data_IF_841528051909
#
_entry.id   IF_841528051909
#
_cell.length_a   1.000
_cell.length_b   1.000
_cell.length_c   1.000
_cell.angle_alpha   90.00
_cell.angle_beta   90.00
_cell.angle_gamma   90.00
#
_symmetry.space_group_name_H-M   'P 1'
#
loop_
_entity.id
_entity.type
_entity.pdbx_description
1 polymer ?
#
# COMPACT_ATOMS: atom_id res chain seq x y z
N UNK A 1 -69.42 -21.16 -7.29
CA UNK A 1 -68.27 -20.14 -6.48
C UNK A 1 -67.13 -20.72 -6.17
N UNK A 2 -66.05 -20.53 -6.69
CA UNK A 2 -64.78 -21.44 -7.04
C UNK A 2 -63.95 -20.07 -6.47
N UNK A 3 -63.29 -20.20 -5.33
CA UNK A 3 -62.20 -18.93 -4.93
C UNK A 3 -61.04 -19.46 -5.28
N UNK A 4 -60.00 -18.99 -6.01
CA UNK A 4 -58.67 -19.23 -6.45
C UNK A 4 -57.82 -18.59 -5.60
N UNK A 5 -56.91 -19.30 -4.32
CA UNK A 5 -55.92 -18.17 -3.87
C UNK A 5 -55.27 -17.92 -4.83
N UNK A 6 -54.99 -17.10 -5.22
CA UNK A 6 -53.40 -15.80 -5.55
C UNK A 6 -52.57 -16.51 -4.78
N UNK A 7 -51.30 -17.62 -5.19
CA UNK A 7 -49.84 -17.27 -4.95
C UNK A 7 -49.27 -16.44 -5.32
N UNK A 8 -48.37 -15.42 -4.45
CA UNK A 8 -47.61 -14.60 -4.78
C UNK A 8 -46.52 -14.66 -4.94
N UNK A 9 -45.87 -15.65 -6.02
CA UNK A 9 -44.43 -15.73 -6.42
C UNK A 9 -43.67 -14.49 -6.12
N UNK A 10 -42.60 -14.28 -4.64
CA UNK A 10 -41.55 -13.43 -4.64
C UNK A 10 -40.48 -14.22 -6.02
N UNK A 11 -39.87 -13.56 -6.62
CA UNK A 11 -39.02 -13.83 -7.21
C UNK A 11 -37.74 -13.54 -5.98
N UNK A 12 -36.91 -14.27 -6.04
CA UNK A 12 -35.74 -14.32 -4.84
C UNK A 12 -34.93 -13.65 -5.64
N UNK A 13 -34.18 -12.20 -4.98
CA UNK A 13 -33.24 -11.98 -5.46
C UNK A 13 -31.86 -12.41 -5.21
N UNK A 14 -31.30 -13.35 -5.75
CA UNK A 14 -29.73 -14.16 -5.37
C UNK A 14 -29.04 -12.67 -5.94
N UNK A 15 -28.79 -11.93 -4.22
CA UNK A 15 -27.69 -11.37 -3.86
C UNK A 15 -25.99 -12.57 -4.04
N UNK A 16 -25.91 -11.85 -5.43
CA UNK A 16 -24.23 -12.05 -5.46
C UNK A 16 -23.22 -11.61 -4.58
N UNK A 17 -22.93 -12.11 -3.43
CA UNK A 17 -22.06 -11.30 -2.52
C UNK A 17 -20.76 -11.26 -2.95
N UNK A 18 -20.49 -9.90 -3.75
CA UNK A 18 -19.15 -9.77 -4.53
C UNK A 18 -18.00 -10.24 -3.23
N UNK A 19 -17.49 -11.23 -2.97
CA UNK A 19 -16.44 -11.84 -2.44
C UNK A 19 -14.84 -10.39 -2.45
N UNK A 20 -15.24 -9.72 -1.80
CA UNK A 20 -14.05 -8.31 -1.85
C UNK A 20 -13.11 -9.62 -1.58
N UNK A 21 -11.97 -9.88 -2.50
CA UNK A 21 -10.47 -10.32 -1.97
C UNK A 21 -9.67 -9.87 -1.43
N UNK A 22 -9.69 -9.79 0.18
CA UNK A 22 -8.82 -9.06 0.84
C UNK A 22 -7.36 -9.05 0.13
N UNK A 23 -7.67 -7.46 -0.86
CA UNK A 23 -5.88 -7.56 -1.43
C UNK A 23 -5.11 -8.02 0.15
N UNK A 24 -4.51 -9.45 -0.30
CA UNK A 24 -2.62 -9.50 1.12
C UNK A 24 -1.77 -9.14 0.77
N UNK A 25 -1.75 -7.84 0.77
CA UNK A 25 -0.45 -7.03 0.65
C UNK A 25 0.79 -7.95 1.39
N UNK A 26 2.40 -8.30 0.27
CA UNK A 26 3.40 -8.30 1.31
C UNK A 26 3.57 -8.24 2.54
N UNK A 27 3.01 -9.39 3.52
CA UNK A 27 3.30 -8.95 5.07
C UNK A 27 4.22 -7.75 5.50
N UNK A 28 5.35 -7.71 4.51
CA UNK A 28 6.89 -6.94 5.05
C UNK A 28 6.71 -5.53 4.42
N UNK A 29 5.86 -5.22 3.46
CA UNK A 29 5.41 -3.80 3.01
C UNK A 29 5.06 -2.95 4.16
N UNK A 30 5.50 -1.49 4.34
CA UNK A 30 5.07 -0.52 5.19
C UNK A 30 4.18 -0.26 4.11
N UNK A 31 2.51 0.54 5.48
CA UNK A 31 2.11 1.78 4.66
C UNK A 31 2.83 3.20 4.17
N UNK A 32 3.98 3.26 5.08
CA UNK A 32 4.50 4.52 4.93
C UNK A 32 6.04 4.21 5.18
N UNK A 33 6.93 5.25 4.51
CA UNK A 33 8.89 5.22 4.71
C UNK A 33 8.74 7.10 4.71
N UNK A 34 9.32 7.29 6.01
CA UNK A 34 9.98 8.50 6.35
C UNK A 34 11.17 9.06 6.25
N UNK A 35 11.66 9.91 5.35
CA UNK A 35 13.03 10.03 4.85
C UNK A 35 13.33 11.92 5.20
N UNK A 36 14.57 11.80 5.71
CA UNK A 36 15.34 12.86 5.66
C UNK A 36 15.82 13.91 5.05
N UNK A 37 15.39 14.68 4.33
CA UNK A 37 15.86 15.57 3.54
C UNK A 37 17.10 16.68 3.97
N UNK A 38 18.26 16.36 3.92
CA UNK A 38 18.95 16.61 4.41
C UNK A 38 19.43 18.68 4.04
N UNK A 39 19.65 18.45 2.84
CA UNK A 39 19.18 19.66 1.98
C UNK A 39 18.01 20.79 2.01
N UNK A 40 16.85 20.09 2.69
CA UNK A 40 15.72 21.36 2.75
C UNK A 40 15.56 21.10 4.75
N UNK A 41 16.63 20.36 5.29
CA UNK A 41 16.49 20.23 6.53
C UNK A 41 15.06 19.88 7.22
N UNK A 42 14.24 18.76 6.58
CA UNK A 42 12.74 18.68 6.53
C UNK A 42 12.22 16.72 6.26
N UNK A 43 11.54 16.38 7.33
CA UNK A 43 11.10 15.38 7.26
C UNK A 43 10.35 14.65 5.79
N UNK A 44 10.27 14.24 4.96
CA UNK A 44 9.46 13.40 3.88
C UNK A 44 9.07 12.30 4.28
N UNK A 45 7.78 12.35 3.86
CA UNK A 45 6.88 10.62 3.75
C UNK A 45 6.22 10.38 2.68
N UNK A 46 6.74 9.05 2.19
CA UNK A 46 6.12 8.59 1.22
C UNK A 46 4.90 7.50 1.35
N UNK A 47 4.00 7.18 1.03
CA UNK A 47 3.03 6.18 1.36
C UNK A 47 2.77 5.25 -0.07
N UNK A 48 2.51 4.54 0.54
CA UNK A 48 2.82 2.84 -0.55
C UNK A 48 1.50 3.11 -1.70
N UNK A 49 1.64 3.44 -3.20
CA UNK A 49 1.09 3.50 -3.98
C UNK A 49 0.54 2.10 -5.06
N UNK A 50 1.59 1.11 -4.78
CA UNK A 50 1.41 0.02 -6.03
C UNK A 50 2.98 -0.84 -5.65
N UNK A 51 2.06 -2.12 -5.69
CA UNK A 51 3.17 -2.91 -5.67
C UNK A 51 3.22 -3.70 -6.95
N UNK A 52 4.16 -3.80 -7.64
CA UNK A 52 4.34 -4.26 -8.88
C UNK A 52 4.59 -6.07 -9.24
N UNK A 53 4.50 -6.58 -10.25
CA UNK A 53 4.45 -8.07 -10.42
C UNK A 53 5.44 -8.66 -9.73
N UNK A 54 6.74 -8.04 -9.76
CA UNK A 54 8.49 -8.59 -10.01
C UNK A 54 8.60 -8.14 -8.39
N UNK A 55 7.45 -7.83 -7.20
CA UNK A 55 7.72 -7.55 -5.93
C UNK A 55 7.76 -6.29 -5.51
N UNK A 56 8.89 -5.67 -6.53
CA UNK A 56 8.79 -3.75 -6.11
C UNK A 56 7.59 -2.66 -6.23
N UNK A 57 7.62 -2.26 -4.29
CA UNK A 57 7.06 -1.43 -4.36
C UNK A 57 7.41 -0.27 -4.57
N UNK A 58 5.80 0.56 -5.22
CA UNK A 58 6.09 1.93 -4.97
C UNK A 58 6.03 3.41 -4.51
N UNK A 59 6.59 3.82 -4.08
CA UNK A 59 6.18 4.93 -2.40
C UNK A 59 5.32 6.38 -3.35
N UNK A 60 5.15 7.24 -2.96
CA UNK A 60 4.41 8.69 -3.72
C UNK A 60 4.47 9.61 -2.61
N UNK A 61 5.54 10.18 -1.92
CA UNK A 61 5.10 11.22 -1.32
C UNK A 61 5.14 12.94 -2.23
N UNK A 62 4.77 13.98 -0.95
CA UNK A 62 4.23 14.80 -1.61
C UNK A 62 5.25 15.63 -2.42
N UNK A 63 5.23 16.52 -3.78
CA UNK A 63 5.57 16.95 -4.70
C UNK A 63 6.73 16.29 -5.89
N UNK A 64 5.77 15.44 -6.20
CA UNK A 64 6.31 14.38 -6.85
C UNK A 64 7.53 13.21 -6.49
N UNK A 65 7.63 13.35 -5.39
CA UNK A 65 8.94 12.62 -4.52
C UNK A 65 8.33 10.71 -4.60
N UNK A 66 8.90 10.41 -6.23
CA UNK A 66 8.57 8.79 -6.27
C UNK A 66 9.61 8.05 -5.53
N UNK A 67 9.45 6.94 -4.66
CA UNK A 67 10.61 6.20 -4.59
C UNK A 67 10.06 4.96 -4.76
N UNK A 68 11.44 3.94 -4.90
CA UNK A 68 11.06 2.07 -5.44
C UNK A 68 11.49 1.50 -4.02
N UNK A 69 11.29 0.73 -3.57
CA UNK A 69 11.28 -0.33 -2.27
C UNK A 69 11.32 -1.45 -3.72
N UNK A 70 12.45 -2.72 -3.37
CA UNK A 70 12.69 -3.30 -4.20
C UNK A 70 12.05 -4.89 -3.59
N UNK A 71 12.21 -5.54 -4.47
CA UNK A 71 11.32 -7.25 -3.47
C UNK A 71 12.38 -7.71 -2.33
N UNK A 72 13.92 -7.13 -2.20
CA UNK A 72 14.54 -7.49 -1.20
C UNK A 72 14.34 -6.64 -0.12
N UNK A 73 13.00 -5.28 -0.21
CA UNK A 73 13.04 -4.14 0.61
C UNK A 73 13.92 -3.33 0.70
N UNK A 74 14.80 -2.94 -0.02
CA UNK A 74 15.77 -2.10 -0.11
C UNK A 74 14.90 -0.85 -0.57
N UNK A 75 15.42 0.49 -0.21
CA UNK A 75 15.05 1.60 -0.69
C UNK A 75 15.70 1.60 -1.98
N UNK A 76 15.37 2.13 -3.52
CA UNK A 76 15.98 2.00 -4.38
C UNK A 76 16.47 3.68 -4.72
N UNK A 77 17.90 4.24 -4.77
CA UNK A 77 18.09 5.90 -5.31
C UNK A 77 17.47 5.56 -6.71
N UNK A 78 17.00 6.09 -7.32
CA UNK A 78 16.40 6.91 -8.29
C UNK A 78 17.90 7.08 -9.70
N UNK A 79 17.44 6.73 -10.69
CA UNK A 79 18.58 6.92 -11.54
C UNK A 79 18.52 7.70 -12.76
N UNK A 80 17.67 8.59 -12.46
CA UNK A 80 17.21 10.11 -13.38
C UNK A 80 17.34 11.44 -12.87
N UNK A 81 18.05 11.26 -11.18
CA UNK A 81 18.17 12.20 -10.68
C UNK A 81 18.85 12.52 -9.20
N UNK A 82 19.36 12.81 -8.41
CA UNK A 82 20.15 12.90 -7.37
C UNK A 82 19.06 12.18 -6.11
N UNK A 83 19.53 11.27 -5.86
CA UNK A 83 19.26 10.91 -4.25
C UNK A 83 19.26 11.35 -3.33
N UNK A 84 18.38 13.01 -3.31
CA UNK A 84 18.31 13.45 -2.09
C UNK A 84 18.36 13.64 -0.87
N UNK A 85 17.18 12.42 -0.51
CA UNK A 85 16.90 12.01 0.96
C UNK A 85 18.42 10.55 1.23
N UNK A 86 18.04 10.23 3.10
CA UNK A 86 19.03 9.42 3.80
C UNK A 86 18.60 7.88 3.68
N UNK A 87 17.41 7.74 3.27
CA UNK A 87 17.00 6.60 3.28
C UNK A 87 17.12 5.94 1.93
N UNK A 88 17.57 5.99 0.54
CA UNK A 88 18.41 5.76 -0.34
C UNK A 88 19.48 4.37 0.05
N UNK A 89 19.10 2.76 -0.21
CA UNK A 89 20.36 2.29 0.05
C UNK A 89 19.97 1.38 1.40
N UNK A 90 18.87 1.85 2.57
CA UNK A 90 19.04 1.34 3.55
C UNK A 90 17.27 0.17 3.31
N UNK A 91 17.68 -0.72 4.19
CA UNK A 91 16.19 -1.84 3.80
C UNK A 91 15.03 -1.47 4.92
N UNK A 92 14.36 -2.07 5.06
CA UNK A 92 12.77 -1.72 5.35
C UNK A 92 13.61 -1.84 7.16
N UNK A 93 14.07 -3.26 7.44
CA UNK A 93 14.31 -2.87 8.76
C UNK A 93 14.92 -2.55 9.12
N UNK A 94 16.25 -1.82 8.97
CA UNK A 94 17.28 -0.55 9.19
C UNK A 94 16.01 0.90 9.39
N UNK A 95 14.95 1.01 8.54
CA UNK A 95 14.30 2.18 8.84
C UNK A 95 12.93 1.32 9.88
N UNK A 96 13.00 0.73 9.89
CA UNK A 96 11.94 -0.32 11.10
C UNK A 96 12.68 0.26 12.38
N UNK A 97 13.73 -0.23 12.36
CA UNK A 97 14.51 -0.01 13.41
C UNK A 97 14.62 1.48 14.00
N UNK A 98 14.58 2.23 12.88
CA UNK A 98 14.77 3.98 13.40
C UNK A 98 13.87 4.63 13.47
N UNK A 99 12.47 3.76 13.57
CA UNK A 99 10.72 3.96 13.55
C UNK A 99 10.54 5.22 12.39
N UNK A 100 10.98 4.85 11.41
CA UNK A 100 11.16 5.57 10.27
C UNK A 100 9.89 4.79 9.03
N UNK A 101 9.27 3.61 9.35
CA UNK A 101 7.92 2.90 9.22
C UNK A 101 6.81 2.98 9.50
N UNK A 102 5.86 3.15 9.04
CA UNK A 102 4.51 2.83 9.55
C UNK A 102 3.90 1.60 8.57
N UNK A 103 3.66 0.40 9.45
CA UNK A 103 3.11 -0.75 9.12
C UNK A 103 1.44 -0.50 9.04
N UNK A 104 1.03 -1.45 8.57
CA UNK A 104 -0.42 -1.34 8.28
C UNK A 104 -0.74 -2.56 9.49
N UNK A 105 -1.74 -1.88 10.18
CA UNK A 105 -2.47 -2.59 11.13
C UNK A 105 -3.01 -3.34 10.96
N UNK A 106 -2.72 -4.71 11.26
CA UNK A 106 -3.59 -5.55 10.94
C UNK A 106 -4.93 -5.57 11.93
N UNK A 107 -6.18 -5.96 11.06
CA UNK A 107 -7.37 -5.77 12.00
C UNK A 107 -7.15 -7.28 12.60
N UNK A 108 -7.65 -7.07 14.15
CA UNK A 108 -7.28 -8.77 15.09
C UNK A 108 -8.94 -9.07 14.53
#
# INVERSE_FOLDING_TARGET
MLKIPLLIAVPGVILTLATATAQTFPSNLPLAVTCYDPKAQSWRIAYLRSVNANGDAVYEGVGRLTATVNAKGVVVAPTNRPGVVDCFGKTLDELRADNRVMDFQRAR
#
